data_IF_251294692141
#
_entry.id   IF_251294692141
#
_cell.length_a   1.000
_cell.length_b   1.000
_cell.length_c   1.000
_cell.angle_alpha   90.00
_cell.angle_beta   90.00
_cell.angle_gamma   90.00
#
_symmetry.space_group_name_H-M   'P 1'
#
loop_
_entity.id
_entity.type
_entity.pdbx_description
1 polymer ?
#
# COMPACT_ATOMS: atom_id res chain seq x y z
N UNK A 1 20.52 0.40 -32.54
CA UNK A 1 19.21 0.42 -32.02
C UNK A 1 19.53 0.09 -30.50
N UNK A 2 19.50 1.58 -29.54
CA UNK A 2 20.13 1.19 -28.49
C UNK A 2 19.05 2.54 -27.85
N UNK A 3 18.13 3.41 -28.47
CA UNK A 3 17.84 4.57 -27.49
C UNK A 3 16.60 4.63 -26.60
N UNK A 4 15.75 3.02 -26.35
CA UNK A 4 14.41 3.14 -25.75
C UNK A 4 14.76 2.56 -24.47
N UNK A 5 16.22 2.41 -24.12
CA UNK A 5 16.81 2.30 -22.48
C UNK A 5 16.29 3.17 -21.83
N UNK A 6 16.60 4.30 -22.19
CA UNK A 6 16.82 5.49 -21.44
C UNK A 6 15.62 6.53 -21.12
N UNK A 7 14.67 5.99 -22.17
CA UNK A 7 13.69 6.80 -21.73
C UNK A 7 12.68 6.31 -20.75
N UNK A 8 12.54 4.82 -20.97
CA UNK A 8 11.89 4.07 -19.90
C UNK A 8 12.24 4.51 -18.64
N UNK A 9 13.82 4.10 -18.58
CA UNK A 9 14.05 4.42 -16.59
C UNK A 9 13.76 6.33 -16.85
N UNK A 10 14.20 7.05 -16.95
CA UNK A 10 13.64 8.23 -16.57
C UNK A 10 12.33 8.51 -16.52
N UNK A 11 11.51 8.20 -17.38
CA UNK A 11 10.40 8.48 -17.02
C UNK A 11 9.71 7.56 -16.14
N UNK A 12 10.06 6.22 -15.71
CA UNK A 12 9.65 5.29 -14.43
C UNK A 12 9.92 5.90 -13.00
N UNK A 13 11.04 6.69 -13.00
CA UNK A 13 12.36 7.63 -12.24
C UNK A 13 11.20 8.73 -12.03
N UNK A 14 10.33 9.56 -13.16
CA UNK A 14 9.73 10.77 -12.63
C UNK A 14 8.33 10.10 -12.19
N UNK A 15 7.74 9.25 -12.74
CA UNK A 15 6.69 8.31 -12.08
C UNK A 15 6.57 8.15 -10.89
N UNK A 16 7.18 6.98 -10.55
CA UNK A 16 7.54 6.79 -8.99
C UNK A 16 8.72 7.53 -8.15
N UNK A 17 8.82 8.38 -8.91
CA UNK A 17 9.76 9.68 -7.81
C UNK A 17 8.97 9.97 -6.48
N UNK A 18 7.73 10.53 -6.20
CA UNK A 18 7.04 10.77 -5.09
C UNK A 18 7.18 9.25 -4.74
N UNK A 19 7.05 8.35 -4.57
CA UNK A 19 6.79 7.03 -4.00
C UNK A 19 8.48 6.14 -3.65
N UNK A 20 9.62 6.35 -4.15
CA UNK A 20 10.64 6.48 -3.79
C UNK A 20 11.20 7.59 -2.69
N UNK A 21 10.80 8.87 -2.71
CA UNK A 21 11.01 9.68 -1.68
C UNK A 21 10.01 9.47 -0.48
N UNK A 22 8.85 9.11 -0.58
CA UNK A 22 7.94 8.40 0.53
C UNK A 22 8.92 7.21 1.37
N UNK A 23 9.33 6.32 0.67
CA UNK A 23 10.05 5.24 1.45
C UNK A 23 11.37 5.76 1.39
N UNK A 24 12.20 6.74 1.06
CA UNK A 24 12.86 7.08 2.08
C UNK A 24 13.28 8.02 3.17
N UNK A 25 11.80 8.31 3.25
CA UNK A 25 11.89 9.11 4.52
C UNK A 25 11.67 11.17 3.55
N UNK A 26 11.71 10.99 2.49
CA UNK A 26 11.92 12.40 2.14
C UNK A 26 10.93 13.42 1.75
N UNK A 27 9.81 12.51 2.07
CA UNK A 27 7.94 13.39 1.40
C UNK A 27 7.80 13.97 2.88
N UNK A 28 7.25 15.29 2.55
CA UNK A 28 6.11 15.56 4.16
C UNK A 28 4.65 14.48 4.68
N UNK A 29 5.25 14.37 6.02
CA UNK A 29 4.06 13.35 6.52
C UNK A 29 2.82 13.46 6.68
N UNK A 30 2.06 14.46 6.23
CA UNK A 30 1.04 15.07 5.89
C UNK A 30 0.04 13.99 4.60
N UNK A 31 1.54 14.29 3.43
CA UNK A 31 1.12 14.11 2.17
C UNK A 31 1.29 12.30 1.91
N UNK A 32 2.78 11.90 3.41
CA UNK A 32 2.17 10.05 2.82
C UNK A 32 0.87 10.03 3.77
N UNK A 33 0.79 10.35 5.40
CA UNK A 33 -0.51 10.08 5.52
C UNK A 33 -1.54 9.67 5.32
N UNK A 34 -2.10 11.03 4.51
CA UNK A 34 -3.41 11.30 4.17
C UNK A 34 -3.78 10.99 2.68
N UNK A 35 -2.64 11.36 1.59
CA UNK A 35 -2.70 10.66 0.36
C UNK A 35 -2.18 9.33 0.00
N UNK A 36 -1.19 8.69 0.32
CA UNK A 36 -0.85 7.18 0.60
C UNK A 36 -1.83 6.14 1.22
N UNK A 37 -1.51 6.48 2.69
CA UNK A 37 -1.82 6.09 4.14
C UNK A 37 -3.27 6.05 3.74
N UNK A 38 -4.07 7.23 3.88
CA UNK A 38 -5.70 7.35 3.99
C UNK A 38 -6.39 7.09 1.84
N UNK A 39 -5.62 7.72 1.39
CA UNK A 39 -6.79 8.10 0.16
C UNK A 39 -6.39 6.73 -0.50
N UNK A 40 -5.15 6.15 -0.73
CA UNK A 40 -4.81 4.75 -1.51
C UNK A 40 -5.48 3.32 -1.12
N UNK A 41 -5.66 3.71 0.57
CA UNK A 41 -5.86 2.34 1.27
C UNK A 41 -7.43 2.62 0.58
N UNK A 42 -8.60 3.44 0.98
CA UNK A 42 -9.82 3.42 0.12
C UNK A 42 -9.35 3.55 -1.26
N UNK A 43 -8.93 3.65 -2.34
CA UNK A 43 -8.66 3.03 -3.39
C UNK A 43 -8.90 1.67 -3.65
N UNK A 44 -8.15 0.96 -2.47
CA UNK A 44 -7.54 -0.34 -2.27
C UNK A 44 -8.82 -1.49 -2.29
N UNK A 45 -9.70 -0.71 -1.26
CA UNK A 45 -11.31 -1.39 -0.09
C UNK A 45 -12.24 -0.81 -1.71
N UNK A 46 -11.94 0.09 -2.51
CA UNK A 46 -12.82 0.00 -3.49
C UNK A 46 -12.87 -1.09 -4.33
N UNK A 47 -11.63 -1.22 -4.89
CA UNK A 47 -11.35 -2.08 -5.88
C UNK A 47 -11.33 -3.59 -5.29
N UNK A 48 -11.32 -4.06 -4.07
CA UNK A 48 -11.45 -5.32 -3.41
C UNK A 48 -13.06 -5.38 -3.46
N UNK A 49 -14.09 -4.35 -3.05
CA UNK A 49 -15.12 -4.33 -3.05
C UNK A 49 -15.84 -4.83 -4.76
N UNK A 50 -15.05 -4.51 -5.98
CA UNK A 50 -15.43 -4.98 -6.54
C UNK A 50 -14.95 -6.09 -7.12
N UNK A 51 -13.87 -6.59 -6.70
CA UNK A 51 -13.69 -7.95 -7.23
C UNK A 51 -14.42 -9.35 -6.19
N UNK A 52 -15.13 -9.04 -4.98
CA UNK A 52 -15.73 -9.53 -4.08
C UNK A 52 -16.87 -9.63 -4.84
N UNK A 53 -17.28 -8.37 -5.58
CA UNK A 53 -18.93 -8.89 -6.55
C UNK A 53 -18.49 -9.44 -7.83
N UNK A 54 -17.61 -9.43 -8.81
CA UNK A 54 -17.30 -10.08 -9.64
C UNK A 54 -16.85 -11.83 -9.41
N UNK A 55 -16.54 -12.01 -7.94
CA UNK A 55 -15.69 -13.34 -7.60
C UNK A 55 -14.47 -14.28 -7.99
N UNK A 56 -13.76 -12.82 -9.41
CA UNK A 56 -12.53 -13.19 -9.94
C UNK A 56 -11.30 -13.41 -9.05
N UNK A 57 -11.61 -14.72 -8.99
CA UNK A 57 -10.00 -15.34 -7.87
C UNK A 57 -9.11 -15.31 -7.74
N UNK A 58 -8.51 -14.98 -9.30
CA UNK A 58 -7.11 -14.11 -9.48
C UNK A 58 -6.53 -12.95 -9.26
N UNK A 59 -8.28 -11.86 -9.68
CA UNK A 59 -8.24 -10.91 -9.28
C UNK A 59 -8.10 -10.24 -7.81
N UNK A 60 -8.76 -11.18 -7.09
CA UNK A 60 -9.12 -11.14 -5.70
C UNK A 60 -7.32 -11.51 -5.04
N UNK A 61 -6.88 -12.80 -5.64
CA UNK A 61 -5.47 -13.20 -4.96
C UNK A 61 -4.24 -11.63 -5.31
N UNK A 62 -4.33 -10.89 -6.38
CA UNK A 62 -3.59 -10.69 -6.79
C UNK A 62 -3.47 -9.28 -6.30
N UNK A 63 -5.07 -8.48 -5.61
CA UNK A 63 -5.37 -7.73 -4.86
C UNK A 63 -4.78 -7.77 -3.35
N UNK A 64 -4.96 -9.16 -3.20
CA UNK A 64 -4.40 -9.72 -1.41
C UNK A 64 -3.21 -9.00 -1.56
N UNK A 65 -1.98 -10.00 -2.58
CA UNK A 65 -0.78 -9.65 -2.92
C UNK A 65 -0.28 -7.92 -2.62
N UNK A 66 -0.93 -7.10 -3.17
CA UNK A 66 -0.73 -5.76 -3.69
C UNK A 66 -0.93 -5.11 -2.78
N UNK A 67 -1.85 -5.79 -1.83
CA UNK A 67 -2.34 -4.73 -0.76
C UNK A 67 -1.48 -5.27 0.67
N UNK A 68 -0.93 -6.66 0.65
CA UNK A 68 -0.37 -6.86 1.74
C UNK A 68 1.40 -5.75 1.35
N UNK A 69 2.02 -5.97 -0.07
CA UNK A 69 2.87 -5.40 -0.27
C UNK A 69 3.10 -3.79 0.36
N UNK A 70 1.72 -3.18 -0.28
CA UNK A 70 1.56 -1.71 -0.02
C UNK A 70 1.50 -1.20 1.44
N UNK A 71 0.89 -2.42 2.06
CA UNK A 71 0.87 -2.55 3.88
C UNK A 71 2.34 -2.43 4.74
N UNK A 72 3.37 -2.93 3.94
CA UNK A 72 4.66 -3.13 4.36
C UNK A 72 5.66 -1.42 4.09
N UNK A 73 5.04 -1.20 2.66
CA UNK A 73 5.74 0.06 2.34
C UNK A 73 5.01 1.03 3.16
N UNK A 74 3.63 1.45 3.08
CA UNK A 74 2.98 2.64 3.78
C UNK A 74 3.73 2.79 4.96
N UNK A 75 3.69 1.83 5.85
CA UNK A 75 4.25 1.61 7.27
C UNK A 75 5.38 2.25 7.78
N UNK A 76 6.47 1.55 6.61
CA UNK A 76 7.79 1.82 6.58
C UNK A 76 8.32 3.49 6.43
N UNK A 77 7.09 4.08 5.07
CA UNK A 77 7.72 4.72 4.43
C UNK A 77 7.22 6.50 5.65
N UNK A 78 6.04 6.01 6.42
CA UNK A 78 5.32 6.72 7.62
C UNK A 78 6.56 6.59 8.28
N UNK A 79 6.74 5.48 8.77
CA UNK A 79 8.23 5.40 10.12
C UNK A 79 9.29 6.24 9.87
N UNK A 80 9.38 6.04 8.32
CA UNK A 80 10.78 7.17 8.14
C UNK A 80 10.51 8.56 8.17
N UNK A 81 9.47 9.28 6.84
CA UNK A 81 9.21 10.44 7.10
C UNK A 81 8.75 10.93 8.35
N UNK A 82 8.23 10.02 9.60
CA UNK A 82 8.29 10.71 10.55
C UNK A 82 9.41 10.92 12.00
N UNK A 83 10.16 10.01 11.43
CA UNK A 83 11.67 9.95 12.37
C UNK A 83 12.58 11.79 12.77
N UNK A 84 12.25 12.69 11.77
CA UNK A 84 12.83 14.12 11.92
C UNK A 84 11.92 14.69 13.07
N UNK A 85 10.86 14.17 12.95
CA UNK A 85 9.01 15.01 13.80
C UNK A 85 9.51 14.25 15.23
N UNK A 86 10.01 15.07 16.11
CA UNK A 86 9.70 14.63 17.87
C UNK A 86 8.03 15.12 17.87
N UNK A 87 7.68 15.41 17.24
CA UNK A 87 5.95 16.35 17.68
C UNK A 87 5.05 15.09 17.86
N UNK A 88 4.16 14.94 18.72
CA UNK A 88 2.92 14.67 19.61
C UNK A 88 2.36 14.29 17.80
N UNK A 89 2.16 14.66 17.06
CA UNK A 89 1.45 14.08 15.92
C UNK A 89 2.41 12.61 14.89
N UNK A 90 3.45 13.06 15.39
CA UNK A 90 4.17 12.20 14.42
C UNK A 90 4.36 10.66 15.17
N UNK A 91 4.17 10.70 16.67
CA UNK A 91 3.35 9.57 17.79
C UNK A 91 2.32 8.87 17.37
N UNK A 92 1.23 9.80 16.76
CA UNK A 92 0.08 9.67 16.60
C UNK A 92 0.12 8.59 15.40
N UNK A 93 0.84 9.58 14.04
CA UNK A 93 0.73 8.98 12.98
C UNK A 93 1.14 7.47 13.14
N UNK A 94 2.72 7.41 13.74
CA UNK A 94 3.12 6.17 13.83
C UNK A 94 2.23 4.84 14.44
N UNK A 95 1.38 5.02 15.27
CA UNK A 95 0.52 4.34 16.47
C UNK A 95 -0.46 4.31 15.66
N UNK A 96 -0.95 4.60 14.92
CA UNK A 96 -2.52 4.67 14.04
C UNK A 96 -1.72 4.26 12.78
N UNK A 97 -0.74 3.83 12.35
CA UNK A 97 -0.32 3.21 11.04
C UNK A 97 -0.20 2.02 11.32
N UNK A 98 0.35 1.68 12.97
CA UNK A 98 0.85 0.18 13.49
C UNK A 98 -0.39 -0.40 13.36
N UNK A 99 -1.51 0.25 14.63
CA UNK A 99 -2.47 -0.20 14.18
C UNK A 99 -3.55 -0.68 13.30
N UNK A 100 -3.14 0.14 12.04
CA UNK A 100 -3.98 0.03 10.34
C UNK A 100 -3.19 -1.10 9.71
N UNK A 101 -1.83 -1.43 9.80
CA UNK A 101 -1.39 -2.37 9.62
C UNK A 101 -1.75 -4.05 9.90
N UNK A 102 -1.49 -3.90 11.45
CA UNK A 102 -2.32 -5.05 11.91
C UNK A 102 -3.81 -5.54 11.71
N UNK A 103 -4.82 -4.42 11.86
CA UNK A 103 -6.09 -4.81 11.34
C UNK A 103 -6.02 -4.95 9.51
N UNK A 104 -5.45 -4.51 8.77
CA UNK A 104 -5.51 -4.72 7.30
C UNK A 104 -4.59 -6.17 7.05
N UNK A 105 -3.28 -6.69 7.98
CA UNK A 105 -2.96 -8.32 7.71
C UNK A 105 -3.72 -9.08 8.15
N UNK A 106 -4.87 -8.68 9.58
CA UNK A 106 -6.10 -9.33 9.84
C UNK A 106 -7.09 -9.89 9.08
N UNK A 107 -7.12 -8.27 8.36
CA UNK A 107 -8.35 -8.38 6.98
C UNK A 107 -7.65 -9.52 5.67
N UNK A 108 -6.58 -8.91 5.16
CA UNK A 108 -5.57 -10.08 4.03
C UNK A 108 -5.62 -11.65 4.32
N UNK A 109 -5.35 -11.48 5.69
CA UNK A 109 -5.25 -13.22 6.04
C UNK A 109 -6.87 -13.76 6.11
N UNK A 110 -7.95 -13.03 6.58
CA UNK A 110 -9.52 -13.81 6.34
C UNK A 110 -9.83 -13.75 4.57
N UNK A 111 -9.24 -12.61 4.37
CA UNK A 111 -9.92 -12.67 2.66
C UNK A 111 -8.73 -13.64 2.05
N UNK A 112 -8.21 -14.19 2.03
CA UNK A 112 -7.14 -15.23 1.87
C UNK A 112 -7.16 -16.75 2.34
N UNK A 113 -7.98 -16.97 3.08
CA UNK A 113 -8.76 -18.01 3.83
C UNK A 113 -9.74 -18.47 3.02
N UNK A 114 -10.98 -17.18 3.20
CA UNK A 114 -11.93 -17.34 2.12
C UNK A 114 -11.94 -17.76 1.06
N UNK A 115 -11.04 -17.15 0.03
CA UNK A 115 -10.58 -17.32 -1.20
C UNK A 115 -10.15 -18.79 -1.28
N UNK A 116 -9.23 -18.88 -0.72
CA UNK A 116 -8.68 -20.78 -0.41
C UNK A 116 -9.70 -21.31 -0.76
N UNK A 117 -10.66 -21.59 0.57
CA UNK A 117 -12.30 -21.98 1.26
C UNK A 117 -13.03 -21.79 -0.37
N UNK A 118 -13.01 -20.87 -1.21
CA UNK A 118 -13.89 -21.04 -2.09
C UNK A 118 -13.37 -21.77 -3.21
N UNK A 119 -12.00 -21.69 -3.53
CA UNK A 119 -11.19 -22.40 -4.74
C UNK A 119 -11.06 -23.90 -4.54
N UNK A 120 -11.16 -24.29 -3.30
CA UNK A 120 -11.05 -25.56 -2.51
C UNK A 120 -12.34 -26.04 -2.64
N UNK A 121 -13.81 -25.71 -2.71
CA UNK A 121 -15.15 -25.97 -2.60
C UNK A 121 -15.58 -26.46 -4.17
N UNK A 122 -15.31 -25.61 -4.98
CA UNK A 122 -15.47 -25.59 -6.56
C UNK A 122 -16.77 -24.25 -6.83
#
# INVERSE_FOLDING_TARGET
MIWTQAGASDFLARFFGPEIDAWNGRQKLPTVFWGYGVAASLGLIAMFAEALQRRHALFEEALIAVSAAYTVWILVSIWRCSRPLISFSSKIARGLTVAWAINAAMVLAFLQLDLLARVLRG
#
